data_IF_685452175230
#
_entry.id   IF_685452175230
#
_cell.length_a   1.000
_cell.length_b   1.000
_cell.length_c   1.000
_cell.angle_alpha   90.00
_cell.angle_beta   90.00
_cell.angle_gamma   90.00
#
_symmetry.space_group_name_H-M   'P 1'
#
loop_
_entity.id
_entity.type
_entity.pdbx_description
1 polymer ?
#
# COMPACT_ATOMS: atom_id res chain seq x y z
N UNK A 1 -25.32 -0.86 -1.36
CA UNK A 1 -24.02 -0.04 -0.64
C UNK A 1 -23.71 -0.70 0.35
N UNK A 2 -22.32 -0.75 0.52
CA UNK A 2 -21.68 -1.18 1.11
C UNK A 2 -21.36 -0.31 2.84
N UNK A 3 -21.44 -0.98 3.89
CA UNK A 3 -22.04 0.30 5.28
C UNK A 3 -20.01 1.07 4.94
N UNK A 4 -19.93 2.13 5.00
CA UNK A 4 -19.13 3.23 5.20
C UNK A 4 -17.85 2.61 5.44
N UNK A 5 -17.60 1.96 7.31
CA UNK A 5 -16.38 1.31 7.50
C UNK A 5 -16.00 0.00 7.33
N UNK A 6 -16.94 -0.70 6.83
CA UNK A 6 -15.99 -1.83 5.87
C UNK A 6 -16.15 -1.57 4.88
N UNK A 7 -16.44 -0.63 4.04
CA UNK A 7 -15.46 -0.40 2.91
C UNK A 7 -14.66 0.46 3.22
N UNK A 8 -14.08 0.78 4.30
CA UNK A 8 -13.02 1.58 4.62
C UNK A 8 -12.01 0.93 4.93
N UNK A 9 -12.42 0.02 5.78
CA UNK A 9 -10.95 -1.35 5.99
C UNK A 9 -10.76 -2.02 5.21
N UNK A 10 -11.81 -2.72 4.09
CA UNK A 10 -11.64 -3.48 3.32
C UNK A 10 -9.71 -3.46 2.54
N UNK A 11 -9.02 -2.64 2.07
CA UNK A 11 -7.56 -2.90 1.92
C UNK A 11 -7.15 -3.24 2.77
N UNK A 12 -7.02 -2.62 3.98
CA UNK A 12 -6.08 -3.05 5.17
C UNK A 12 -6.51 -4.41 5.31
N UNK A 13 -7.82 -5.00 5.47
CA UNK A 13 -7.79 -6.10 5.66
C UNK A 13 -7.74 -7.86 5.02
N UNK A 14 -7.27 -7.11 3.48
CA UNK A 14 -6.15 -7.72 2.10
C UNK A 14 -5.15 -7.68 2.91
N UNK A 15 -4.63 -6.62 3.07
CA UNK A 15 -3.16 -5.87 3.09
C UNK A 15 -2.55 -6.89 4.54
N UNK A 16 -3.67 -6.85 5.41
CA UNK A 16 -3.08 -7.45 6.99
C UNK A 16 -2.83 -8.90 6.48
N UNK A 17 -4.29 -9.41 6.45
CA UNK A 17 -4.27 -10.96 6.02
C UNK A 17 -2.99 -11.58 5.06
N UNK A 18 -3.27 -10.83 3.95
CA UNK A 18 -1.75 -11.20 3.17
C UNK A 18 -0.23 -11.15 3.51
N UNK A 19 -0.37 -10.06 4.11
CA UNK A 19 1.05 -9.76 4.72
C UNK A 19 1.38 -10.69 5.76
N UNK A 20 0.39 -10.93 6.70
CA UNK A 20 0.50 -11.63 8.27
C UNK A 20 0.78 -13.42 7.07
N UNK A 21 0.14 -13.69 6.50
CA UNK A 21 0.21 -14.84 5.66
C UNK A 21 1.37 -15.45 5.10
N UNK A 22 1.95 -14.02 4.28
CA UNK A 22 3.59 -15.10 4.20
C UNK A 22 4.27 -15.07 5.35
N UNK A 23 3.89 -13.93 6.49
CA UNK A 23 5.26 -14.78 7.48
C UNK A 23 4.79 -15.65 7.98
N UNK A 24 3.66 -16.39 8.25
CA UNK A 24 3.08 -17.42 8.74
C UNK A 24 3.12 -18.50 7.77
N UNK A 25 2.63 -18.81 6.88
CA UNK A 25 2.43 -20.30 5.92
C UNK A 25 3.66 -20.41 5.94
N UNK A 26 3.59 -21.90 5.66
CA UNK A 26 5.28 -22.83 5.04
C UNK A 26 4.90 -23.16 3.69
N UNK A 27 4.17 -23.62 3.44
CA UNK A 27 3.89 -24.02 2.08
C UNK A 27 3.95 -23.09 0.94
N UNK A 28 4.81 -23.29 0.05
CA UNK A 28 5.66 -22.28 -0.80
C UNK A 28 3.85 -21.87 -2.06
N UNK A 29 3.47 -22.78 -2.23
CA UNK A 29 1.78 -22.41 -3.00
C UNK A 29 0.69 -21.62 -1.98
N UNK A 30 1.05 -21.73 -0.93
CA UNK A 30 0.21 -20.70 0.38
C UNK A 30 0.76 -19.02 0.13
N UNK A 31 2.26 -19.08 0.27
CA UNK A 31 2.88 -17.95 0.55
C UNK A 31 2.55 -17.44 -1.14
N UNK A 32 2.65 -17.56 -2.21
CA UNK A 32 2.18 -17.30 -3.35
C UNK A 32 0.95 -16.60 -3.53
N UNK A 33 -0.33 -17.88 -2.82
CA UNK A 33 -1.18 -16.98 -2.32
C UNK A 33 -1.46 -15.75 -2.26
N UNK A 34 -0.60 -15.29 -0.82
CA UNK A 34 -0.99 -14.56 0.22
C UNK A 34 -0.35 -13.64 -0.63
N UNK A 35 0.95 -13.09 -1.46
CA UNK A 35 1.25 -12.51 -2.14
C UNK A 35 0.18 -11.90 -3.36
N UNK A 36 -0.51 -12.64 -3.72
CA UNK A 36 -1.83 -12.00 -4.63
C UNK A 36 -2.70 -11.27 -3.31
N UNK A 37 -3.30 -12.22 -3.02
CA UNK A 37 -4.30 -11.42 -1.66
C UNK A 37 -3.66 -9.96 -1.50
N UNK A 38 -2.69 -10.03 -1.31
CA UNK A 38 -1.78 -8.85 -0.57
C UNK A 38 -1.70 -7.48 -1.90
N UNK A 39 -1.22 -8.19 -3.18
CA UNK A 39 -1.64 -7.40 -4.39
C UNK A 39 -3.05 -6.35 -4.47
N UNK A 40 -3.72 -7.32 -4.35
CA UNK A 40 -5.59 -7.11 -4.07
C UNK A 40 -5.60 -6.22 -3.45
N UNK A 41 -5.00 -6.30 -1.84
CA UNK A 41 -5.69 -5.38 -1.00
C UNK A 41 -5.13 -3.90 -1.83
N UNK A 42 -3.80 -4.02 -2.10
CA UNK A 42 -2.94 -2.91 -2.80
C UNK A 42 -4.04 -2.35 -4.16
N UNK A 43 -4.54 -2.83 -5.07
CA UNK A 43 -5.22 -2.35 -5.84
C UNK A 43 -6.60 -1.44 -5.50
N UNK A 44 -7.31 -2.42 -4.56
CA UNK A 44 -8.49 -1.74 -3.88
C UNK A 44 -7.77 -0.66 -3.10
N UNK A 45 -6.61 -0.20 -2.50
CA UNK A 45 -5.96 0.69 -1.87
C UNK A 45 -5.93 2.07 -3.11
N UNK A 46 -5.64 1.42 -3.98
CA UNK A 46 -5.31 2.27 -5.59
C UNK A 46 -6.74 2.61 -5.54
N UNK A 47 -7.35 2.03 -6.40
CA UNK A 47 -8.73 2.39 -6.84
C UNK A 47 -9.51 3.39 -5.90
N UNK A 48 -9.82 3.18 -4.40
CA UNK A 48 -10.50 3.52 -3.58
C UNK A 48 -9.67 5.51 -3.20
N UNK A 49 -8.26 5.10 -3.29
CA UNK A 49 -7.55 6.24 -3.25
C UNK A 49 -7.43 7.45 -4.47
N UNK A 50 -7.80 6.61 -5.66
CA UNK A 50 -7.86 6.99 -6.78
C UNK A 50 -10.02 7.88 -6.85
N UNK A 51 -10.65 6.91 -6.39
CA UNK A 51 -12.00 7.92 -5.54
C UNK A 51 -12.34 8.86 -5.57
N UNK A 52 -11.26 8.94 -4.14
CA UNK A 52 -11.10 10.10 -3.14
C UNK A 52 -10.98 11.58 -3.68
N UNK A 53 -10.08 11.22 -4.97
CA UNK A 53 -9.62 12.22 -5.47
C UNK A 53 -10.26 13.16 -6.23
N UNK A 54 -10.79 14.70 -5.86
CA UNK A 54 -11.81 16.10 -6.08
C UNK A 54 -10.88 16.60 -7.16
N UNK A 55 -10.15 16.51 -7.41
CA UNK A 55 -9.22 16.89 -8.21
C UNK A 55 -9.31 16.50 -9.97
N UNK A 56 -9.55 17.82 -10.54
CA UNK A 56 -9.91 17.35 -11.92
C UNK A 56 -8.48 16.98 -12.41
N UNK A 57 -8.82 15.66 -13.80
CA UNK A 57 -7.63 14.81 -13.73
C UNK A 57 -6.57 15.72 -15.08
N UNK A 58 -6.85 17.02 -15.60
CA UNK A 58 -6.25 17.47 -16.47
C UNK A 58 -5.13 18.52 -15.29
N UNK A 59 -5.44 18.69 -14.48
CA UNK A 59 -4.74 19.88 -13.15
C UNK A 59 -3.69 18.66 -12.32
N UNK A 60 -3.83 17.26 -12.54
CA UNK A 60 -2.49 16.04 -12.04
C UNK A 60 -1.19 16.60 -12.33
N UNK A 61 0.00 16.47 -11.50
CA UNK A 61 1.07 16.30 -12.48
C UNK A 61 1.55 14.81 -12.79
N UNK A 62 1.78 14.94 -14.05
CA UNK A 62 1.95 13.55 -15.08
C UNK A 62 3.45 13.68 -14.08
N UNK A 63 3.46 12.55 -13.57
CA UNK A 63 4.90 11.57 -13.60
C UNK A 63 5.41 11.32 -15.11
N UNK A 64 7.44 10.92 -14.56
CA UNK A 64 7.74 9.61 -15.62
C UNK A 64 7.01 8.60 -16.06
N UNK A 65 6.84 8.22 -14.32
CA UNK A 65 6.08 7.01 -13.99
C UNK A 65 4.79 6.88 -13.97
N UNK A 66 3.88 5.73 -14.62
CA UNK A 66 2.72 5.19 -15.17
C UNK A 66 1.51 5.46 -13.75
N UNK A 67 0.86 5.95 -13.59
CA UNK A 67 -0.08 5.75 -12.12
C UNK A 67 -0.43 4.52 -11.89
N UNK A 68 -0.43 3.08 -12.49
CA UNK A 68 -0.65 2.54 -11.70
C UNK A 68 0.41 1.60 -11.18
N UNK A 69 1.75 2.05 -11.87
CA UNK A 69 2.82 1.62 -11.84
C UNK A 69 2.98 2.19 -10.00
N UNK A 70 3.27 3.48 -10.14
CA UNK A 70 3.89 4.29 -9.16
C UNK A 70 2.62 4.38 -8.15
N UNK A 71 1.24 3.84 -7.85
CA UNK A 71 0.47 3.38 -7.30
C UNK A 71 1.43 2.61 -6.02
N UNK A 72 1.67 1.56 -6.64
CA UNK A 72 1.95 -0.32 -5.96
C UNK A 72 3.29 0.09 -5.49
N UNK A 73 4.18 1.59 -5.54
CA UNK A 73 5.39 1.54 -4.85
C UNK A 73 5.58 1.22 -3.57
N UNK A 74 4.69 1.69 -2.50
CA UNK A 74 4.66 1.33 -1.44
C UNK A 74 4.69 0.28 -0.75
N UNK A 75 3.43 -0.52 -1.29
CA UNK A 75 3.23 -1.78 -1.24
C UNK A 75 4.29 -2.59 -1.57
N UNK A 76 5.12 -2.22 -2.82
CA UNK A 76 6.52 -3.06 -2.90
C UNK A 76 7.24 -2.76 -2.36
N UNK A 77 7.68 -2.00 -1.55
CA UNK A 77 8.48 -1.86 -0.35
C UNK A 77 8.06 -2.62 1.16
N UNK A 78 6.93 -2.76 1.26
CA UNK A 78 6.04 -3.30 2.49
C UNK A 78 6.51 -4.64 2.49
N UNK A 79 6.15 -5.15 0.69
CA UNK A 79 6.07 -6.67 0.72
C UNK A 79 7.42 -7.15 0.66
N UNK A 80 8.12 -6.55 -0.27
CA UNK A 80 9.74 -7.01 0.16
C UNK A 80 10.16 -6.87 1.12
N UNK A 81 10.11 -6.67 2.16
CA UNK A 81 10.60 -6.37 3.78
C UNK A 81 10.19 -7.96 3.90
N UNK A 82 8.52 -8.23 3.96
CA UNK A 82 8.15 -9.16 4.24
C UNK A 82 8.88 -10.12 3.74
N UNK A 83 8.98 -10.66 2.48
CA UNK A 83 9.44 -11.58 1.76
C UNK A 83 11.53 -11.45 2.57
N UNK A 84 12.23 -10.50 2.32
CA UNK A 84 13.78 -10.70 2.81
C UNK A 84 13.33 -11.25 4.07
N UNK A 85 12.67 -10.51 5.14
CA UNK A 85 12.56 -11.04 6.73
C UNK A 85 12.28 -12.57 6.79
N UNK A 86 11.31 -12.71 5.82
CA UNK A 86 11.03 -14.74 5.86
C UNK A 86 12.05 -15.48 5.31
N UNK A 87 12.92 -14.84 4.58
CA UNK A 87 14.00 -16.36 3.49
C UNK A 87 15.02 -15.79 4.19
N UNK A 88 15.26 -14.77 4.78
CA UNK A 88 17.03 -14.14 5.24
C UNK A 88 16.76 -13.78 6.34
N UNK A 89 15.79 -14.48 7.27
CA UNK A 89 16.23 -13.87 8.98
C UNK A 89 17.45 -13.89 9.66
N UNK A 90 18.25 -12.88 9.01
CA UNK A 90 19.90 -12.77 9.48
C UNK A 90 20.67 -11.40 10.02
N UNK A 91 20.21 -11.13 11.39
CA UNK A 91 21.18 -9.89 11.94
C UNK A 91 20.82 -8.99 10.90
N UNK A 92 21.99 -8.47 9.89
CA UNK A 92 21.57 -6.65 9.18
C UNK A 92 20.67 -7.01 8.38
N UNK A 93 20.26 -8.20 7.82
CA UNK A 93 19.16 -8.23 6.24
C UNK A 93 17.79 -8.32 7.44
N UNK A 94 17.87 -8.22 8.83
CA UNK A 94 16.67 -7.69 9.38
C UNK A 94 16.37 -6.34 9.85
N UNK A 95 17.78 -5.77 9.78
CA UNK A 95 17.56 -4.14 9.91
C UNK A 95 16.91 -3.46 8.40
N UNK A 96 17.47 -4.08 7.20
CA UNK A 96 17.20 -3.75 5.89
C UNK A 96 16.09 -4.08 5.69
N UNK A 97 15.19 -4.88 6.19
CA UNK A 97 13.63 -5.33 6.34
C UNK A 97 12.85 -4.21 7.19
N UNK A 98 13.05 -3.47 8.40
CA UNK A 98 12.55 -2.88 8.80
C UNK A 98 12.99 -1.40 8.22
N UNK A 99 13.98 -0.93 7.78
CA UNK A 99 14.29 0.31 7.24
C UNK A 99 13.03 0.21 5.93
N UNK A 100 13.02 -1.09 4.89
CA UNK A 100 12.31 -0.99 4.05
C UNK A 100 10.72 -1.11 4.41
N UNK A 101 10.52 -1.55 5.29
CA UNK A 101 9.04 -1.28 6.15
C UNK A 101 9.04 0.30 6.34
N UNK A 102 9.17 0.84 7.14
CA UNK A 102 9.36 1.63 7.43
C UNK A 102 9.07 2.84 6.12
N UNK A 103 9.99 2.65 5.39
CA UNK A 103 9.45 3.90 4.34
C UNK A 103 8.79 3.54 3.62
N UNK A 104 7.98 2.13 3.14
CA UNK A 104 7.28 1.80 2.31
C UNK A 104 5.76 2.28 2.72
N UNK A 105 5.73 2.29 4.74
CA UNK A 105 4.82 3.13 5.63
C UNK A 105 4.83 4.45 5.50
N UNK A 106 5.82 4.83 5.44
CA UNK A 106 6.14 6.25 5.58
C UNK A 106 5.48 6.94 3.83
N UNK A 107 5.90 6.76 2.82
CA UNK A 107 5.45 6.62 1.62
C UNK A 107 3.90 6.68 1.65
N UNK A 108 3.38 5.88 2.32
CA UNK A 108 1.48 5.49 2.33
C UNK A 108 1.00 6.84 3.01
N UNK A 109 1.49 7.27 4.46
CA UNK A 109 1.60 8.00 5.24
C UNK A 109 1.72 9.34 4.22
N UNK A 110 2.56 9.83 3.92
CA UNK A 110 2.11 11.01 2.17
C UNK A 110 1.74 11.14 1.90
N UNK A 111 1.55 9.66 1.26
CA UNK A 111 0.30 9.90 0.48
C UNK A 111 -0.77 10.16 0.75
N UNK A 112 -1.53 9.40 1.71
CA UNK A 112 -2.76 9.96 2.30
C UNK A 112 -2.43 11.56 3.07
N UNK A 113 -1.86 11.85 3.25
CA UNK A 113 -1.42 13.81 3.71
C UNK A 113 -1.86 14.21 2.50
N UNK A 114 -0.84 13.81 1.56
CA UNK A 114 -0.94 15.20 0.35
C UNK A 114 -2.54 14.71 -0.36
N UNK A 115 -3.07 13.91 -0.44
CA UNK A 115 -4.43 13.56 -1.12
C UNK A 115 -5.42 14.12 -0.14
N UNK A 116 -5.46 14.48 0.86
CA UNK A 116 -6.83 15.54 2.01
C UNK A 116 -6.17 16.70 1.34
N UNK A 117 -7.49 17.38 0.67
CA UNK A 117 -7.58 18.63 0.03
C UNK A 117 -7.52 19.57 1.58
N UNK A 118 -6.83 20.22 1.45
CA UNK A 118 -7.38 21.53 1.95
C UNK A 118 -8.31 22.27 1.26
N UNK A 119 -9.11 22.51 1.72
CA UNK A 119 -10.48 23.48 1.14
C UNK A 119 -9.37 24.73 0.61
N UNK A 120 -9.50 25.67 -0.74
CA UNK A 120 -8.99 26.95 -0.44
C UNK A 120 -10.10 27.90 0.40
N UNK A 121 -9.33 28.20 1.16
CA UNK A 121 -9.66 29.13 2.23
C UNK A 121 -10.06 30.26 1.10
N UNK A 122 -11.50 30.60 1.28
CA UNK A 122 -11.93 31.73 0.57
C UNK A 122 -11.22 33.30 1.49
N UNK A 123 -10.44 33.92 0.84
CA UNK A 123 -10.01 34.77 1.28
C UNK A 123 -11.35 36.08 0.89
N UNK A 124 -12.31 35.93 2.16
CA UNK A 124 -13.22 37.47 2.21
C UNK A 124 -12.58 38.43 1.92
#
# INVERSE_FOLDING_TARGET
MLIKPVYELLPFTYLGIGGISILLLEQNYAIAASIVVFFFGARIYNLRSQNRRTDHKRRRKTGIWPDWFYGFIPFIYIISAAILYRFYPKGSTTLFALCLVTFGVYLLLRRSSYRHHKMPAYKI
#
